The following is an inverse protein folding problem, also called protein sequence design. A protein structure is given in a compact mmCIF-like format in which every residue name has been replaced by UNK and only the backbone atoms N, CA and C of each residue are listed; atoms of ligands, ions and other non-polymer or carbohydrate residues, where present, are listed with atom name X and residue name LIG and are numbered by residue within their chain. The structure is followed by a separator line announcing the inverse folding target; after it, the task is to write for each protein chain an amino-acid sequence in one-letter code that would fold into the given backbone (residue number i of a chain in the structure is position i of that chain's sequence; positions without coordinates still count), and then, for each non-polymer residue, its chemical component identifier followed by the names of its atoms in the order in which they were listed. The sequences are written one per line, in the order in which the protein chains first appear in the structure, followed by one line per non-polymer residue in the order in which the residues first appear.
data_IF_667357084804
#
_entry.id   IF_667357084804
#
_cell.length_a   1.000
_cell.length_b   1.000
_cell.length_c   1.000
_cell.angle_alpha   90.00
_cell.angle_beta   90.00
_cell.angle_gamma   90.00
#
_symmetry.space_group_name_H-M   'P 1'
#
loop_
_entity.id
_entity.type
_entity.pdbx_description
1 polymer ?
#
# COMPACT_ATOMS: atom_id res chain seq x y z
N UNK A 1 -36.72 18.50 -39.61
CA UNK A 1 -37.53 19.05 -38.73
C UNK A 1 -38.12 17.63 -38.07
N UNK A 2 -37.53 16.60 -37.57
CA UNK A 2 -37.81 15.54 -37.12
C UNK A 2 -38.78 15.56 -35.23
N UNK A 3 -38.95 16.47 -34.97
CA UNK A 3 -39.63 16.80 -33.77
C UNK A 3 -40.60 17.91 -33.57
N UNK A 4 -40.80 18.17 -34.85
CA UNK A 4 -41.43 19.87 -35.43
C UNK A 4 -42.04 20.93 -34.02
N UNK A 5 -40.56 21.24 -34.18
CA UNK A 5 -40.69 22.56 -33.30
C UNK A 5 -40.14 23.41 -34.59
N UNK A 6 -40.22 23.76 -35.65
CA UNK A 6 -40.04 24.86 -36.59
C UNK A 6 -38.56 24.93 -36.80
N UNK A 7 -37.82 24.02 -36.48
CA UNK A 7 -36.70 24.56 -36.97
C UNK A 7 -36.09 23.12 -37.15
N UNK A 8 -34.82 23.50 -38.69
CA UNK A 8 -34.48 22.06 -39.30
C UNK A 8 -33.15 21.58 -38.36
N UNK A 9 -33.72 20.38 -38.10
CA UNK A 9 -31.55 19.84 -37.86
C UNK A 9 -31.19 20.15 -37.07
N UNK A 10 -31.76 20.98 -35.82
CA UNK A 10 -31.69 21.36 -34.27
C UNK A 10 -30.92 20.25 -33.23
N UNK A 11 -29.64 20.05 -33.11
CA UNK A 11 -29.28 19.49 -31.90
C UNK A 11 -28.65 18.03 -32.75
N UNK A 12 -27.97 18.15 -33.40
CA UNK A 12 -27.38 16.96 -33.99
C UNK A 12 -25.87 16.67 -33.22
N UNK A 13 -26.08 16.23 -32.22
CA UNK A 13 -24.97 16.46 -31.26
C UNK A 13 -24.74 14.31 -31.30
N UNK A 14 -23.37 13.88 -31.47
CA UNK A 14 -22.90 12.69 -31.43
C UNK A 14 -21.59 12.23 -30.51
N UNK A 15 -21.54 11.31 -29.55
CA UNK A 15 -20.53 11.11 -28.87
C UNK A 15 -18.97 10.78 -29.89
N UNK A 16 -17.82 11.29 -29.63
CA UNK A 16 -16.57 11.01 -30.50
C UNK A 16 -15.68 10.58 -29.35
N UNK A 17 -14.24 9.78 -30.12
CA UNK A 17 -13.65 9.54 -28.95
C UNK A 17 -12.61 9.57 -30.07
N UNK A 18 -11.35 9.19 -30.60
CA UNK A 18 -10.33 9.37 -31.49
C UNK A 18 -9.32 8.74 -30.59
N UNK A 19 -9.22 8.52 -29.25
CA UNK A 19 -7.92 7.29 -28.89
C UNK A 19 -8.06 6.26 -29.10
N UNK A 20 -6.90 5.37 -28.74
CA UNK A 20 -6.93 3.95 -28.87
C UNK A 20 -8.53 3.21 -28.54
N UNK A 21 -9.00 1.99 -28.67
CA UNK A 21 -9.70 1.30 -28.62
C UNK A 21 -9.47 0.77 -26.97
N UNK A 22 -10.46 0.95 -26.05
CA UNK A 22 -10.34 0.27 -24.48
C UNK A 22 -9.82 1.67 -23.65
N UNK A 23 -9.27 2.90 -23.89
CA UNK A 23 -8.76 4.04 -23.20
C UNK A 23 -9.83 4.77 -22.60
N UNK A 24 -11.09 4.84 -23.82
CA UNK A 24 -11.99 5.88 -23.46
C UNK A 24 -13.09 5.26 -22.01
N UNK A 25 -12.83 6.44 -21.27
CA UNK A 25 -13.15 6.59 -19.96
C UNK A 25 -12.37 5.73 -18.65
N UNK A 26 -11.35 5.63 -18.69
CA UNK A 26 -10.26 5.13 -18.17
C UNK A 26 -9.52 6.56 -17.77
N UNK A 27 -9.00 6.77 -16.36
CA UNK A 27 -8.04 7.89 -16.32
C UNK A 27 -8.79 8.63 -16.39
N UNK A 28 -8.06 9.49 -16.95
CA UNK A 28 -8.64 11.17 -17.30
C UNK A 28 -8.86 10.91 -18.71
N UNK A 29 -9.31 10.36 -18.90
CA UNK A 29 -9.87 9.90 -20.82
C UNK A 29 -10.86 10.11 -20.92
N UNK A 30 -11.27 10.90 -21.86
CA UNK A 30 -12.90 10.94 -21.77
C UNK A 30 -14.07 11.42 -23.17
N UNK A 31 -14.35 10.35 -23.85
CA UNK A 31 -15.35 11.15 -24.95
C UNK A 31 -16.06 12.27 -24.88
N UNK A 32 -15.63 12.98 -26.14
CA UNK A 32 -16.24 14.51 -26.47
C UNK A 32 -17.56 14.48 -27.21
N UNK A 33 -17.88 15.49 -27.89
CA UNK A 33 -18.89 15.39 -28.83
C UNK A 33 -18.66 16.15 -29.78
N UNK A 34 -19.34 15.37 -31.51
CA UNK A 34 -19.01 16.28 -32.51
C UNK A 34 -20.41 17.01 -32.57
N UNK A 35 -20.90 18.10 -33.22
CA UNK A 35 -21.88 18.61 -33.38
C UNK A 35 -21.64 18.90 -34.87
N UNK A 36 -23.10 19.05 -35.76
CA UNK A 36 -23.14 19.36 -37.03
C UNK A 36 -23.27 20.46 -37.72
N UNK A 37 -22.48 20.85 -38.02
CA UNK A 37 -22.39 22.52 -38.60
C UNK A 37 -22.10 22.67 -40.06
N UNK A 38 -23.00 23.21 -40.82
CA UNK A 38 -23.25 23.78 -42.33
C UNK A 38 -23.24 21.91 -43.21
N UNK A 39 -23.50 21.06 -42.73
CA UNK A 39 -23.62 19.69 -43.10
C UNK A 39 -22.19 18.91 -42.66
N UNK A 40 -21.54 19.70 -42.03
CA UNK A 40 -19.92 18.83 -41.70
C UNK A 40 -19.87 18.49 -39.49
N UNK A 41 -19.88 17.10 -39.46
CA UNK A 41 -19.20 17.19 -38.01
C UNK A 41 -18.14 18.13 -38.07
N UNK A 42 -18.13 18.68 -36.61
CA UNK A 42 -16.85 19.29 -36.11
C UNK A 42 -16.16 19.02 -35.72
N UNK A 43 -14.85 19.04 -34.94
CA UNK A 43 -13.99 18.56 -34.46
C UNK A 43 -14.81 17.75 -32.96
N UNK A 44 -14.26 16.96 -32.46
CA UNK A 44 -15.02 16.38 -31.16
C UNK A 44 -14.09 17.34 -30.22
N UNK A 45 -15.05 17.65 -29.35
CA UNK A 45 -15.04 19.07 -28.55
C UNK A 45 -15.11 18.07 -27.15
N UNK A 46 -14.17 18.50 -26.46
CA UNK A 46 -14.53 18.09 -24.47
C UNK A 46 -13.46 16.78 -24.56
N UNK A 47 -13.18 15.61 -25.75
CA UNK A 47 -12.84 14.88 -25.65
C UNK A 47 -10.90 14.81 -24.88
N UNK A 48 -10.34 13.70 -23.73
CA UNK A 48 -9.16 13.57 -23.29
C UNK A 48 -8.55 13.07 -23.97
N UNK A 49 -7.81 12.92 -24.83
CA UNK A 49 -7.08 11.67 -25.19
C UNK A 49 -5.54 11.07 -24.23
N UNK A 50 -5.17 10.08 -24.34
CA UNK A 50 -3.96 9.34 -23.84
C UNK A 50 -2.73 10.64 -24.14
N UNK A 51 -2.16 10.51 -22.68
CA UNK A 51 -0.99 11.53 -23.43
C UNK A 51 0.13 10.80 -22.64
N UNK A 52 1.44 11.04 -22.18
CA UNK A 52 2.55 10.49 -21.61
C UNK A 52 2.22 10.76 -20.01
N UNK A 53 2.28 9.52 -19.19
CA UNK A 53 2.21 9.50 -17.95
C UNK A 53 3.55 10.88 -17.44
N UNK A 54 2.85 11.39 -16.60
CA UNK A 54 3.45 12.88 -14.96
C UNK A 54 3.14 11.70 -13.83
N UNK A 55 3.91 12.76 -13.07
CA UNK A 55 3.62 12.57 -11.65
C UNK A 55 2.65 13.47 -11.21
N UNK A 56 1.23 13.00 -11.05
CA UNK A 56 0.22 13.96 -10.94
C UNK A 56 -0.94 13.38 -10.58
N UNK A 57 -0.55 11.44 -9.63
CA UNK A 57 -1.55 10.82 -9.31
C UNK A 57 -2.36 10.52 -10.00
N UNK A 58 -2.36 10.52 -11.18
CA UNK A 58 -3.63 10.09 -12.57
C UNK A 58 -3.07 9.38 -13.33
N UNK A 59 -3.88 8.28 -14.00
CA UNK A 59 -3.21 7.93 -15.57
C UNK A 59 -4.06 8.81 -16.89
N UNK A 60 -2.62 8.95 -17.22
CA UNK A 60 -2.77 9.85 -18.19
C UNK A 60 -2.64 9.41 -19.86
N UNK A 61 -2.21 8.02 -19.28
CA UNK A 61 -1.95 6.98 -20.98
C UNK A 61 -3.39 6.29 -20.87
N UNK A 62 -4.09 6.74 -20.12
CA UNK A 62 -5.65 5.70 -20.07
C UNK A 62 -5.61 4.03 -20.01
N UNK A 63 -4.62 3.80 -19.59
CA UNK A 63 -4.24 2.05 -19.52
C UNK A 63 -4.55 1.21 -18.18
N UNK A 64 -5.27 2.21 -17.09
CA UNK A 64 -5.73 1.82 -15.76
C UNK A 64 -4.96 1.48 -14.89
N UNK A 65 -3.74 2.14 -15.10
CA UNK A 65 -2.59 2.67 -13.81
C UNK A 65 -2.56 4.14 -13.74
N UNK A 66 -1.98 4.55 -12.73
CA UNK A 66 -1.49 5.72 -12.07
C UNK A 66 -0.06 5.78 -12.18
N UNK A 67 -0.03 7.04 -12.45
CA UNK A 67 2.21 6.98 -12.82
C UNK A 67 3.25 5.94 -12.70
N UNK A 68 2.66 5.24 -13.62
CA UNK A 68 3.38 3.95 -14.48
C UNK A 68 4.21 4.44 -15.52
N UNK A 69 5.45 3.95 -15.87
CA UNK A 69 6.66 4.13 -17.01
C UNK A 69 7.01 5.98 -17.08
N UNK A 70 6.77 6.59 -15.80
CA UNK A 70 6.94 8.08 -15.78
C UNK A 70 8.40 8.36 -16.20
N UNK A 71 8.53 9.45 -16.87
CA UNK A 71 9.82 9.54 -17.57
C UNK A 71 10.11 10.96 -16.64
N UNK A 72 10.86 10.55 -16.01
CA UNK A 72 11.38 12.16 -14.94
C UNK A 72 13.03 12.34 -15.55
N UNK A 73 12.85 13.89 -16.10
CA UNK A 73 13.74 14.19 -16.96
C UNK A 73 15.15 14.61 -15.12
N UNK A 74 16.20 14.15 -15.76
CA UNK A 74 17.18 14.50 -14.92
C UNK A 74 17.61 16.03 -15.07
N UNK A 75 18.53 16.47 -14.39
CA UNK A 75 19.19 17.94 -14.58
C UNK A 75 19.87 17.62 -15.28
N UNK A 76 20.71 16.46 -15.99
CA UNK A 76 21.41 16.18 -17.03
C UNK A 76 20.77 16.41 -18.60
N UNK A 77 19.67 16.11 -18.75
CA UNK A 77 19.09 16.09 -19.84
C UNK A 77 19.10 15.06 -20.42
N UNK A 78 19.16 13.44 -20.05
CA UNK A 78 18.94 12.73 -20.04
C UNK A 78 17.24 11.81 -20.53
N UNK A 79 16.75 11.25 -21.27
CA UNK A 79 15.34 10.67 -21.42
C UNK A 79 15.32 9.13 -20.75
N UNK A 80 15.58 8.80 -19.46
CA UNK A 80 15.33 7.67 -18.86
C UNK A 80 14.21 7.25 -18.69
N UNK A 81 13.51 6.06 -19.17
CA UNK A 81 12.45 5.24 -18.27
C UNK A 81 12.93 5.46 -17.16
N UNK A 82 12.23 5.51 -15.99
CA UNK A 82 12.46 5.25 -14.76
C UNK A 82 11.40 4.26 -14.28
N UNK A 83 11.89 3.18 -14.30
CA UNK A 83 10.79 2.09 -13.18
C UNK A 83 10.54 2.59 -11.99
N UNK A 84 9.53 3.08 -11.29
CA UNK A 84 9.60 3.58 -10.14
C UNK A 84 9.70 2.61 -9.17
N UNK A 85 11.04 2.80 -8.55
CA UNK A 85 11.62 2.03 -8.10
C UNK A 85 11.18 1.84 -6.47
N UNK A 86 10.46 1.06 -6.32
CA UNK A 86 9.49 0.72 -4.71
C UNK A 86 10.78 0.70 -3.55
N UNK A 87 10.80 1.56 -2.91
CA UNK A 87 11.95 1.48 -1.45
C UNK A 87 11.03 0.15 -1.09
N UNK A 88 12.14 -0.80 -0.21
CA UNK A 88 11.52 -1.84 0.77
C UNK A 88 11.12 -0.89 1.65
N UNK A 89 9.74 -1.91 2.42
CA UNK A 89 9.30 -1.10 3.69
C UNK A 89 9.43 -2.08 4.98
N UNK A 90 10.04 -1.67 5.96
CA UNK A 90 10.39 -2.31 6.94
C UNK A 90 8.79 -1.75 8.13
N UNK A 91 7.64 -2.43 8.14
CA UNK A 91 6.91 -2.43 9.46
C UNK A 91 6.77 -2.30 10.38
N UNK A 92 7.27 -2.00 11.39
CA UNK A 92 7.21 -1.76 13.18
C UNK A 92 6.25 -1.93 13.33
N UNK A 93 4.97 -2.81 13.92
CA UNK A 93 4.07 -3.30 14.90
C UNK A 93 4.75 -3.19 16.28
N UNK A 94 3.87 -2.63 16.92
CA UNK A 94 4.01 -2.43 18.55
C UNK A 94 2.51 -2.52 19.15
N UNK A 95 2.39 -3.82 19.75
CA UNK A 95 1.02 -3.90 20.17
C UNK A 95 1.31 -4.00 21.99
N UNK A 96 0.33 -3.08 22.28
CA UNK A 96 0.08 -3.11 23.64
C UNK A 96 -0.52 -4.37 24.77
N UNK A 97 0.06 -4.24 25.89
CA UNK A 97 -0.20 -5.75 26.26
C UNK A 97 -1.03 -5.51 27.91
N UNK A 98 -1.78 -4.44 27.73
CA UNK A 98 -2.94 -3.95 28.51
C UNK A 98 -4.27 -4.88 29.16
N UNK A 99 -4.60 -5.03 30.16
CA UNK A 99 -5.98 -4.86 30.28
C UNK A 99 -6.76 -5.03 29.56
N UNK A 100 -6.48 -3.55 28.62
CA UNK A 100 -8.05 -3.51 27.71
C UNK A 100 -7.54 -3.72 26.48
N UNK A 101 -6.73 -4.39 26.07
CA UNK A 101 -6.46 -4.91 25.13
C UNK A 101 -6.10 -6.65 24.32
N UNK A 102 -7.22 -7.05 25.24
CA UNK A 102 -7.31 -8.84 25.26
C UNK A 102 -7.88 -9.42 24.37
N UNK A 103 -8.84 -8.66 23.86
CA UNK A 103 -10.00 -8.92 22.98
C UNK A 103 -9.14 -8.75 21.43
N UNK A 104 -8.75 -7.66 21.39
CA UNK A 104 -7.72 -6.82 20.41
C UNK A 104 -6.71 -7.71 19.95
N UNK A 105 -5.88 -8.25 21.30
CA UNK A 105 -4.60 -8.87 20.83
C UNK A 105 -5.02 -10.32 20.06
N UNK A 106 -6.41 -10.70 20.38
CA UNK A 106 -6.81 -12.14 19.36
C UNK A 106 -7.58 -11.66 18.37
N UNK A 107 -7.57 -10.38 17.79
CA UNK A 107 -8.25 -10.20 16.25
C UNK A 107 -7.24 -9.50 16.07
N UNK A 108 -5.81 -9.53 16.34
CA UNK A 108 -4.29 -8.52 15.85
C UNK A 108 -3.59 -10.26 15.44
N UNK A 109 -3.71 -11.39 15.93
CA UNK A 109 -3.42 -12.59 15.90
C UNK A 109 -3.81 -12.96 14.37
N UNK A 110 -4.97 -13.00 14.65
CA UNK A 110 -6.08 -12.81 12.85
C UNK A 110 -5.89 -12.21 12.37
N UNK A 111 -5.94 -10.93 12.06
CA UNK A 111 -5.96 -10.26 11.16
C UNK A 111 -4.78 -10.00 10.70
N UNK A 112 -3.12 -10.67 11.52
CA UNK A 112 -2.01 -9.94 10.62
C UNK A 112 -1.61 -11.52 10.22
N UNK A 113 -2.12 -12.52 10.46
CA UNK A 113 -2.03 -13.76 9.11
C UNK A 113 -2.68 -13.85 8.00
N UNK A 114 -4.24 -13.87 8.20
CA UNK A 114 -5.02 -14.11 7.14
C UNK A 114 -5.14 -12.73 6.41
N UNK A 115 -5.14 -11.68 7.18
CA UNK A 115 -5.47 -10.55 6.24
C UNK A 115 -4.58 -9.95 5.47
N UNK A 116 -3.42 -8.99 6.62
CA UNK A 116 -2.11 -8.55 6.10
C UNK A 116 -1.24 -9.11 5.03
N UNK A 117 -1.09 -10.15 5.87
CA UNK A 117 0.08 -11.17 4.95
C UNK A 117 -0.20 -11.63 3.61
N UNK A 118 -1.63 -11.78 3.51
CA UNK A 118 -2.50 -12.16 1.90
C UNK A 118 -2.21 -11.08 1.12
N UNK A 119 -2.85 -10.11 1.73
CA UNK A 119 -2.93 -8.49 1.27
C UNK A 119 -1.45 -8.28 0.44
N UNK A 120 -0.51 -7.75 1.20
CA UNK A 120 1.18 -7.52 1.39
C UNK A 120 1.57 -8.41 -0.26
N UNK A 121 1.23 -9.56 0.19
CA UNK A 121 1.99 -11.53 -1.30
C UNK A 121 1.04 -10.95 -2.52
N UNK A 122 0.08 -9.89 -2.62
CA UNK A 122 -0.33 -9.75 -3.55
C UNK A 122 -0.11 -7.99 -3.79
N UNK A 123 0.83 -7.30 -3.62
CA UNK A 123 0.49 -5.87 -3.74
C UNK A 123 2.47 -5.68 -4.22
N UNK A 124 3.10 -6.68 -4.49
CA UNK A 124 4.34 -6.94 -5.06
C UNK A 124 5.25 -6.01 -4.47
N UNK A 125 4.94 -5.21 -2.86
CA UNK A 125 6.08 -4.93 -2.31
C UNK A 125 6.80 -5.78 -1.55
N UNK A 126 8.26 -5.35 -1.39
CA UNK A 126 9.27 -5.73 -0.46
C UNK A 126 9.20 -5.39 1.01
N UNK A 127 8.33 -6.03 1.89
CA UNK A 127 7.83 -6.08 3.31
C UNK A 127 9.06 -6.65 4.08
N UNK A 128 9.08 -6.02 5.42
CA UNK A 128 9.56 -6.58 6.51
C UNK A 128 8.54 -6.09 7.83
N UNK A 129 8.02 -7.61 8.36
CA UNK A 129 7.52 -7.33 9.91
C UNK A 129 8.79 -7.33 10.74
N UNK A 130 8.37 -6.48 11.71
CA UNK A 130 9.33 -6.22 13.15
C UNK A 130 7.66 -6.04 14.35
N UNK A 131 7.66 -7.21 14.98
CA UNK A 131 6.58 -6.79 16.25
C UNK A 131 7.55 -6.61 17.66
N UNK A 132 7.00 -5.53 17.97
CA UNK A 132 7.22 -5.18 19.38
C UNK A 132 6.59 -5.74 20.37
N UNK A 133 6.25 -6.57 21.34
CA UNK A 133 4.93 -6.91 21.85
C UNK A 133 5.65 -7.89 22.52
N UNK A 134 4.58 -8.85 23.92
CA UNK A 134 5.26 -9.77 24.83
C UNK A 134 5.06 -11.06 24.11
N UNK A 135 5.70 -11.72 23.82
CA UNK A 135 5.75 -13.33 23.26
C UNK A 135 4.97 -14.08 24.34
N UNK A 136 3.82 -14.59 23.80
CA UNK A 136 3.30 -15.79 24.71
C UNK A 136 2.13 -16.18 23.94
N UNK A 137 0.56 -16.22 25.15
CA UNK A 137 -0.48 -16.66 24.31
C UNK A 137 -1.43 -15.69 24.70
N UNK A 138 -1.94 -15.64 24.03
CA UNK A 138 -2.94 -14.50 23.93
C UNK A 138 -4.11 -14.51 25.15
N UNK A 139 -4.87 -15.91 25.24
CA UNK A 139 -5.47 -15.88 26.17
C UNK A 139 -5.16 -15.76 27.71
N UNK A 140 -4.24 -16.44 27.95
CA UNK A 140 -3.68 -16.14 29.73
C UNK A 140 -2.49 -15.34 29.46
N UNK A 141 -1.87 -14.51 28.73
CA UNK A 141 -0.90 -13.67 29.58
C UNK A 141 -0.98 -12.33 28.61
N UNK A 142 -1.55 -11.43 28.23
CA UNK A 142 -1.98 -10.57 27.46
C UNK A 142 -0.75 -10.45 26.18
N UNK A 143 -0.71 -11.83 25.71
CA UNK A 143 1.01 -11.87 24.91
C UNK A 143 0.77 -12.59 23.62
N UNK A 144 1.21 -12.08 22.60
CA UNK A 144 1.03 -11.93 20.68
C UNK A 144 1.92 -13.21 20.54
N UNK A 145 1.57 -13.70 19.65
CA UNK A 145 2.21 -15.02 18.68
C UNK A 145 1.84 -15.24 17.50
N UNK A 146 3.01 -14.94 16.66
CA UNK A 146 2.34 -14.90 14.77
C UNK A 146 2.96 -16.44 14.43
N UNK A 147 1.64 -17.12 14.10
CA UNK A 147 1.98 -18.51 13.41
C UNK A 147 2.43 -18.15 11.99
N UNK A 148 2.86 -19.36 11.59
CA UNK A 148 2.89 -19.71 9.94
C UNK A 148 1.78 -18.97 9.15
N UNK A 149 1.57 -18.47 8.68
CA UNK A 149 2.45 -18.53 7.09
C UNK A 149 3.43 -17.56 7.46
N UNK A 150 3.22 -16.22 8.08
CA UNK A 150 4.12 -15.16 8.42
C UNK A 150 5.00 -15.40 9.98
N UNK A 151 4.67 -15.90 10.79
CA UNK A 151 5.97 -16.11 11.92
C UNK A 151 6.03 -17.66 11.62
N UNK A 152 7.48 -17.87 12.87
CA UNK A 152 8.39 -18.66 12.52
C UNK A 152 8.18 -19.74 13.42
N UNK A 153 6.98 -19.55 14.28
CA UNK A 153 7.08 -20.28 15.09
C UNK A 153 5.68 -21.65 14.81
N UNK A 154 5.51 -22.38 14.91
CA UNK A 154 5.02 -23.51 14.88
C UNK A 154 3.57 -23.14 15.82
N UNK A 155 4.03 -23.30 16.86
CA UNK A 155 3.19 -23.15 18.12
C UNK A 155 3.69 -22.19 19.15
N UNK A 156 2.80 -21.66 19.93
CA UNK A 156 2.74 -20.55 21.05
C UNK A 156 2.83 -21.08 22.23
N UNK A 157 3.08 -22.38 22.64
CA UNK A 157 3.48 -22.99 24.07
C UNK A 157 5.08 -22.83 23.80
N UNK A 158 6.07 -22.04 23.12
CA UNK A 158 7.31 -22.00 23.07
C UNK A 158 7.78 -20.43 24.34
N UNK A 159 8.87 -20.44 25.15
CA UNK A 159 9.29 -19.58 25.98
C UNK A 159 9.22 -18.63 25.03
N UNK A 160 10.20 -18.52 23.90
CA UNK A 160 10.68 -17.60 22.78
C UNK A 160 10.13 -17.62 21.61
N UNK A 161 9.92 -16.55 20.86
CA UNK A 161 9.43 -16.29 19.40
C UNK A 161 10.62 -16.87 19.30
N UNK A 162 10.63 -17.44 17.70
CA UNK A 162 11.31 -17.74 16.46
C UNK A 162 11.46 -16.86 14.90
N UNK A 163 12.17 -16.30 14.75
CA UNK A 163 12.35 -14.88 13.44
C UNK A 163 12.14 -16.33 12.36
N UNK A 164 10.96 -15.67 11.39
CA UNK A 164 10.84 -16.03 10.05
C UNK A 164 11.94 -15.28 9.18
N UNK A 165 11.22 -15.66 7.36
CA UNK A 165 12.36 -14.87 6.50
C UNK A 165 11.86 -13.35 6.56
N UNK A 166 10.55 -12.95 6.59
CA UNK A 166 10.48 -11.42 6.40
C UNK A 166 9.36 -10.98 7.98
N UNK A 167 9.54 -12.12 8.81
CA UNK A 167 9.23 -11.69 10.22
C UNK A 167 9.89 -11.78 11.59
N UNK A 168 10.60 -10.73 12.12
CA UNK A 168 10.71 -11.02 13.26
C UNK A 168 10.11 -10.21 14.75
N UNK A 169 10.14 -10.62 15.72
CA UNK A 169 9.60 -10.66 16.77
C UNK A 169 10.52 -10.09 18.24
N UNK A 170 10.86 -9.32 18.52
CA UNK A 170 11.04 -8.38 19.83
C UNK A 170 10.22 -8.58 21.01
N UNK A 171 10.32 -9.97 22.02
CA UNK A 171 9.39 -10.27 22.76
C UNK A 171 10.04 -8.85 24.06
N UNK A 172 9.02 -7.84 24.13
CA UNK A 172 8.77 -6.88 25.31
C UNK A 172 7.81 -7.09 25.70
N UNK A 173 7.48 -6.59 27.20
CA UNK A 173 6.34 -6.18 27.67
C UNK A 173 6.43 -4.77 27.05
N UNK A 174 4.84 -4.34 26.73
CA UNK A 174 4.45 -3.32 26.24
C UNK A 174 3.04 -2.88 27.19
N UNK A 175 3.19 -1.46 27.84
CA UNK A 175 1.78 -1.10 28.42
C UNK A 175 1.41 0.31 27.82
N UNK A 176 0.39 0.32 28.33
CA UNK A 176 -0.97 1.39 27.47
C UNK A 176 -0.12 2.78 27.80
N UNK A 177 0.83 3.34 28.54
CA UNK A 177 1.71 4.36 28.69
C UNK A 177 2.97 4.36 28.57
N UNK A 178 3.85 3.48 27.69
CA UNK A 178 4.94 3.03 27.69
C UNK A 178 5.70 2.89 26.25
N UNK A 179 4.78 2.43 25.44
CA UNK A 179 4.71 1.91 23.94
C UNK A 179 6.53 2.93 23.48
N UNK A 180 6.22 4.40 23.28
CA UNK A 180 6.99 4.91 22.76
C UNK A 180 8.45 4.65 23.72
N UNK A 181 8.27 5.10 24.53
CA UNK A 181 9.40 4.96 25.75
C UNK A 181 10.16 3.09 25.74
N UNK A 182 9.12 2.25 25.63
CA UNK A 182 9.75 0.71 25.13
C UNK A 182 10.63 0.60 23.38
N UNK A 183 10.05 1.50 22.90
CA UNK A 183 10.29 1.11 21.35
C UNK A 183 11.87 1.80 21.66
N UNK A 184 11.86 3.27 21.79
CA UNK A 184 13.21 3.79 22.16
C UNK A 184 14.30 2.91 22.99
N UNK A 185 13.68 2.30 24.12
CA UNK A 185 14.58 1.82 24.83
C UNK A 185 15.09 0.31 24.46
N UNK A 186 14.08 -0.14 23.86
CA UNK A 186 14.91 -1.88 23.06
C UNK A 186 15.47 -1.58 21.68
N UNK A 187 15.47 -0.37 21.16
CA UNK A 187 16.44 -0.07 19.81
C UNK A 187 17.59 -0.68 19.57
N UNK A 188 18.10 -0.70 20.72
CA UNK A 188 19.78 -1.28 20.80
C UNK A 188 20.49 -2.05 22.01
N UNK A 189 19.08 -2.95 22.34
CA UNK A 189 19.09 -3.67 23.62
C UNK A 189 18.62 -4.88 23.06
N UNK A 190 19.89 -6.18 23.57
CA UNK A 190 19.26 -7.76 23.79
C UNK A 190 17.34 -7.58 23.84
N UNK A 191 17.09 -8.78 23.68
CA UNK A 191 15.09 -8.87 24.13
C UNK A 191 16.14 -10.28 24.89
N UNK A 192 14.85 -10.59 26.00
CA UNK A 192 15.21 -11.72 26.58
C UNK A 192 15.47 -13.10 26.32
N UNK A 193 15.13 -13.36 25.03
CA UNK A 193 15.14 -14.33 24.77
C UNK A 193 16.33 -14.70 23.17
N UNK A 194 17.57 -13.62 23.48
CA UNK A 194 18.30 -13.07 22.49
C UNK A 194 18.41 -13.21 20.66
N UNK A 195 17.15 -13.16 20.84
CA UNK A 195 16.70 -13.01 18.84
C UNK A 195 17.58 -12.39 18.43
N UNK A 196 17.47 -11.26 19.48
CA UNK A 196 18.15 -9.52 18.88
C UNK A 196 19.23 -9.06 19.46
N UNK A 197 20.34 -10.22 19.36
CA UNK A 197 21.28 -9.33 20.31
C UNK A 197 21.90 -8.17 20.59
N UNK A 198 21.71 -7.19 19.36
CA UNK A 198 21.69 -5.72 19.06
C UNK A 198 20.90 -4.77 19.27
N UNK A 199 19.23 -5.36 19.59
CA UNK A 199 18.48 -4.54 19.37
C UNK A 199 17.57 -4.79 18.11
N UNK A 200 16.30 -4.59 18.16
CA UNK A 200 15.17 -4.45 16.82
C UNK A 200 15.99 -3.90 15.91
N UNK A 201 16.89 -2.74 16.01
CA UNK A 201 17.34 -2.09 15.01
C UNK A 201 18.09 -2.77 13.73
N UNK A 202 18.60 -4.03 14.66
CA UNK A 202 19.61 -4.58 13.49
C UNK A 202 18.74 -5.37 12.43
N UNK A 203 17.59 -5.53 12.85
CA UNK A 203 16.85 -5.99 11.77
C UNK A 203 15.89 -4.95 10.82
N UNK A 204 16.27 -3.74 11.04
CA UNK A 204 16.40 -2.14 10.07
C UNK A 204 16.80 -2.59 8.81
N UNK A 205 16.43 -2.59 7.59
CA UNK A 205 17.49 -1.80 6.24
C UNK A 205 17.68 -1.00 5.98
N UNK A 206 18.78 -1.14 5.37
CA UNK A 206 19.00 0.62 5.22
C UNK A 206 18.32 1.25 3.69
N UNK A 207 17.75 1.72 3.37
CA UNK A 207 17.74 2.68 2.87
C UNK A 207 15.74 2.27 2.91
N UNK A 208 15.03 1.11 3.63
CA UNK A 208 13.59 1.32 4.11
C UNK A 208 13.44 2.35 4.03
N UNK A 209 11.65 2.50 3.64
CA UNK A 209 10.64 3.14 4.16
C UNK A 209 10.18 2.45 5.49
N UNK A 210 10.50 3.45 6.69
CA UNK A 210 9.80 3.09 8.16
C UNK A 210 8.53 3.16 8.79
N UNK A 211 7.59 2.90 8.94
CA UNK A 211 6.27 2.55 9.35
C UNK A 211 6.01 1.83 11.08
N UNK A 212 5.50 2.76 11.76
CA UNK A 212 5.06 2.81 12.63
C UNK A 212 3.92 2.26 13.32
N UNK A 213 3.33 1.41 13.95
CA UNK A 213 1.89 0.98 13.94
C UNK A 213 1.86 0.65 15.14
N UNK A 214 1.52 1.52 16.40
CA UNK A 214 1.21 1.32 17.36
C UNK A 214 -0.46 0.92 17.45
N UNK A 215 -0.79 -0.13 18.42
CA UNK A 215 -2.05 -0.52 18.50
C UNK A 215 -2.41 -1.02 19.87
#
# INVERSE_FOLDING_TARGET
DNDCDGVVDDELFQSCYRGPQGTAGVGICQAGLVSCVSGSWSGCEGEVLPALEVCDDADNDCNGAEDENVTVYTQDGSNQSVEPVYRPVDIIFVVDNSGSMTDEIVAVENNINTSFAAIMDQSDLDYRVILLSKHGRASSDQSICIRPPLGGNASCYTSCPTNASRFFHYSTEIGSHDSLNRILYTYNRTDACNRAPGGWSQWLRPGAARVFIEI
#
